data_IF_928162097644
#
_entry.id   IF_928162097644
#
_cell.length_a   1.000
_cell.length_b   1.000
_cell.length_c   1.000
_cell.angle_alpha   90.00
_cell.angle_beta   90.00
_cell.angle_gamma   90.00
#
_symmetry.space_group_name_H-M   'P 1'
#
loop_
_entity.id
_entity.type
_entity.pdbx_description
1 polymer ?
#
# COMPACT_ATOMS: atom_id res chain seq x y z
N UNK A 1 24.90 -8.08 -1.90
CA UNK A 1 25.21 -9.13 -1.52
C UNK A 1 24.16 -10.12 -2.24
N UNK A 2 25.30 -11.03 -3.00
CA UNK A 2 24.44 -12.65 -3.72
C UNK A 2 23.25 -12.90 -2.68
N UNK A 3 22.23 -12.57 -3.70
CA UNK A 3 20.95 -13.52 -3.52
C UNK A 3 21.06 -14.32 -3.74
N UNK A 4 21.04 -15.90 -2.85
CA UNK A 4 21.17 -17.12 -3.21
C UNK A 4 19.63 -17.41 -3.38
N UNK A 5 19.42 -18.45 -3.81
CA UNK A 5 18.51 -18.90 -3.91
C UNK A 5 17.44 -19.09 -2.49
N UNK A 6 17.55 -19.09 -1.82
CA UNK A 6 17.37 -19.21 -0.16
C UNK A 6 16.75 -17.96 0.06
N UNK A 7 17.44 -17.17 -0.19
CA UNK A 7 17.77 -15.41 0.31
C UNK A 7 16.02 -14.92 -1.00
N UNK A 8 16.16 -15.78 -2.01
CA UNK A 8 15.61 -14.87 -3.12
C UNK A 8 13.96 -15.80 -2.81
N UNK A 9 14.15 -17.02 -2.40
CA UNK A 9 12.64 -17.43 -1.38
C UNK A 9 12.16 -16.54 -0.46
N UNK A 10 12.88 -16.39 0.65
CA UNK A 10 12.31 -15.87 1.55
C UNK A 10 11.57 -14.38 1.60
N UNK A 11 12.29 -13.57 0.47
CA UNK A 11 12.31 -12.16 0.10
C UNK A 11 10.89 -12.50 -0.40
N UNK A 12 10.73 -13.09 -1.48
CA UNK A 12 9.64 -13.39 -2.29
C UNK A 12 8.24 -13.59 -1.70
N UNK A 13 8.79 -14.56 -0.48
CA UNK A 13 7.84 -15.34 0.47
C UNK A 13 7.51 -13.53 0.98
N UNK A 14 8.17 -12.70 1.60
CA UNK A 14 7.89 -11.57 2.33
C UNK A 14 6.74 -10.55 1.59
N UNK A 15 7.35 -10.62 0.36
CA UNK A 15 6.58 -9.87 -0.30
C UNK A 15 5.17 -9.77 -0.58
N UNK A 16 4.89 -11.43 -1.18
CA UNK A 16 3.77 -12.23 -1.41
C UNK A 16 2.65 -12.09 -0.13
N UNK A 17 3.26 -12.27 1.26
CA UNK A 17 2.63 -12.31 2.55
C UNK A 17 2.24 -11.06 2.88
N UNK A 18 2.99 -9.84 2.62
CA UNK A 18 2.83 -8.59 2.71
C UNK A 18 1.51 -8.18 1.85
N UNK A 19 1.45 -8.59 0.24
CA UNK A 19 0.50 -8.56 -0.32
C UNK A 19 -1.00 -9.00 0.30
N UNK A 20 -1.12 -10.88 0.49
CA UNK A 20 -2.02 -11.55 0.79
C UNK A 20 -2.77 -10.80 1.89
N UNK A 21 -1.68 -10.50 3.02
CA UNK A 21 -2.80 -10.40 4.39
C UNK A 21 -3.17 -8.46 3.87
N UNK A 22 -2.81 -7.38 3.15
CA UNK A 22 -2.91 -6.44 3.21
C UNK A 22 -4.40 -6.22 2.14
N UNK A 23 -4.55 -6.93 1.84
CA UNK A 23 -4.90 -6.93 0.42
C UNK A 23 -6.43 -6.44 0.85
N UNK A 24 -7.18 -7.39 1.56
CA UNK A 24 -8.26 -6.97 2.59
C UNK A 24 -8.40 -5.39 3.07
N UNK A 25 -7.28 -4.94 3.60
CA UNK A 25 -7.12 -3.74 4.76
C UNK A 25 -8.07 -3.18 4.16
N UNK A 26 -8.13 -2.32 3.34
CA UNK A 26 -8.55 -0.98 3.45
C UNK A 26 -10.40 -1.31 3.17
N UNK A 27 -11.05 -2.81 3.45
CA UNK A 27 -12.17 -2.82 3.62
C UNK A 27 -12.51 -3.19 5.23
N UNK A 28 -11.35 -3.05 5.46
CA UNK A 28 -11.40 -3.38 7.41
C UNK A 28 -12.49 -2.52 8.19
N UNK A 29 -12.30 -0.92 7.43
CA UNK A 29 -13.79 0.05 8.35
C UNK A 29 -15.08 -0.97 7.59
N UNK A 30 -15.55 -1.15 6.91
CA UNK A 30 -16.55 -1.83 6.94
C UNK A 30 -16.92 -2.80 7.85
N UNK A 31 -16.10 -3.42 8.32
CA UNK A 31 -16.46 -4.69 9.69
C UNK A 31 -15.98 -3.71 10.70
N UNK A 32 -14.89 -2.90 10.96
CA UNK A 32 -14.92 -2.02 12.31
C UNK A 32 -15.76 -1.02 12.28
N UNK A 33 -16.13 -0.54 11.79
CA UNK A 33 -17.16 0.85 11.80
C UNK A 33 -18.35 0.94 11.36
N UNK A 34 -18.78 -0.41 10.68
CA UNK A 34 -20.30 -0.71 10.41
C UNK A 34 -20.76 0.28 9.89
N UNK A 35 -19.81 0.76 8.63
CA UNK A 35 -20.60 2.10 7.72
C UNK A 35 -21.00 1.16 6.54
N UNK A 36 -21.61 0.03 6.38
CA UNK A 36 -22.26 -0.50 5.06
C UNK A 36 -21.48 -1.05 3.98
N UNK A 37 -21.42 -0.23 3.33
CA UNK A 37 -20.89 -0.08 1.76
C UNK A 37 -20.46 1.64 1.30
N UNK A 38 -20.24 1.90 2.18
CA UNK A 38 -19.39 3.35 2.20
C UNK A 38 -17.91 3.06 2.70
N UNK A 39 -17.25 4.18 1.81
CA UNK A 39 -15.05 3.67 1.91
C UNK A 39 -15.20 4.74 3.17
N UNK A 40 -14.33 4.50 4.45
CA UNK A 40 -14.11 5.35 4.92
C UNK A 40 -12.46 6.20 4.06
N UNK A 41 -12.12 7.54 4.44
CA UNK A 41 -11.35 7.85 3.80
C UNK A 41 -9.61 7.37 4.27
N UNK A 42 -9.61 7.53 5.50
CA UNK A 42 -9.01 7.19 5.78
C UNK A 42 -7.92 5.71 5.59
N UNK A 43 -8.87 4.61 5.57
CA UNK A 43 -8.86 3.45 5.67
C UNK A 43 -8.43 3.15 4.19
N UNK A 44 -9.26 4.11 2.87
CA UNK A 44 -9.37 3.98 1.07
C UNK A 44 -7.64 4.91 1.12
N UNK A 45 -6.85 5.03 2.16
CA UNK A 45 -5.42 6.62 1.53
C UNK A 45 -4.47 5.48 1.42
N UNK A 46 -3.42 6.18 1.03
CA UNK A 46 -2.25 5.71 1.49
C UNK A 46 -1.09 5.89 2.92
N UNK A 47 -1.99 6.48 3.45
CA UNK A 47 -1.42 6.19 5.00
C UNK A 47 -0.72 5.45 5.38
N UNK A 48 -1.14 3.94 5.36
CA UNK A 48 -0.35 2.92 5.75
C UNK A 48 0.82 2.65 4.60
N UNK A 49 0.87 2.70 3.33
CA UNK A 49 2.40 3.18 2.58
C UNK A 49 3.37 4.03 2.93
N UNK A 50 2.62 5.19 3.05
CA UNK A 50 3.34 6.66 3.72
C UNK A 50 4.04 6.11 5.01
N UNK A 51 3.63 5.95 6.11
CA UNK A 51 3.89 5.68 7.37
C UNK A 51 5.20 4.90 7.15
N UNK A 52 5.10 3.54 6.64
CA UNK A 52 5.57 3.02 6.37
C UNK A 52 6.86 3.10 5.63
N UNK A 53 7.03 4.19 4.84
CA UNK A 53 7.63 4.97 3.79
C UNK A 53 9.02 5.64 4.94
N UNK A 54 8.09 6.32 5.60
CA UNK A 54 8.31 7.77 6.70
C UNK A 54 9.55 7.13 7.21
N UNK A 55 8.90 5.96 8.22
CA UNK A 55 9.73 5.21 9.15
C UNK A 55 11.43 4.12 8.44
N UNK A 56 10.99 4.08 7.45
CA UNK A 56 12.05 2.71 6.64
C UNK A 56 13.04 3.79 5.76
N UNK A 57 12.90 4.79 5.24
CA UNK A 57 13.35 5.48 4.10
C UNK A 57 14.62 6.19 4.55
N UNK A 58 14.86 6.15 6.02
CA UNK A 58 16.07 6.92 6.26
C UNK A 58 16.82 5.74 6.89
N UNK A 59 16.52 4.33 7.30
CA UNK A 59 17.31 3.33 7.53
C UNK A 59 18.76 3.17 6.52
N UNK A 60 19.59 2.81 6.95
CA UNK A 60 20.80 2.69 6.25
C UNK A 60 21.42 1.72 6.01
N UNK A 61 20.81 0.48 7.28
CA UNK A 61 20.96 -0.78 6.99
C UNK A 61 20.93 -1.67 5.73
N UNK A 62 21.86 -2.48 5.20
CA UNK A 62 21.52 -3.13 4.32
C UNK A 62 21.60 -4.45 4.35
N UNK A 63 20.94 -4.91 5.81
CA UNK A 63 21.52 -6.33 6.22
C UNK A 63 20.57 -7.05 5.10
N UNK A 64 20.54 -8.19 4.83
CA UNK A 64 19.13 -9.06 4.98
C UNK A 64 17.73 -8.88 5.06
N UNK A 65 17.89 -8.98 6.96
CA UNK A 65 16.91 -8.76 7.30
C UNK A 65 16.06 -7.55 6.87
N UNK A 66 17.19 -6.60 6.93
CA UNK A 66 16.02 -5.21 6.08
C UNK A 66 15.80 -5.25 4.86
N UNK A 67 15.95 -5.72 4.03
CA UNK A 67 15.67 -6.07 2.72
C UNK A 67 14.07 -6.87 2.83
N UNK A 68 14.21 -7.83 3.87
CA UNK A 68 12.93 -8.66 3.85
C UNK A 68 11.62 -7.58 4.41
N UNK A 69 12.10 -6.97 5.24
CA UNK A 69 10.54 -5.88 6.22
C UNK A 69 10.78 -5.20 4.77
N UNK A 70 11.94 -4.12 3.90
CA UNK A 70 11.24 -3.75 2.81
C UNK A 70 10.55 -4.33 1.73
N UNK A 71 11.08 -5.83 1.36
CA UNK A 71 10.10 -6.83 1.28
C UNK A 71 8.63 -6.86 1.01
N UNK A 72 8.38 -7.25 2.16
CA UNK A 72 7.46 -6.83 3.10
C UNK A 72 6.05 -5.50 2.78
N UNK A 73 7.30 -4.64 2.77
CA UNK A 73 6.76 -3.23 3.16
C UNK A 73 5.63 -3.18 1.59
N UNK A 74 6.93 -3.36 0.52
CA UNK A 74 6.57 -3.37 -0.82
C UNK A 74 5.35 -4.27 -1.21
N UNK A 75 5.04 -5.28 -0.39
CA UNK A 75 3.82 -6.22 -0.65
C UNK A 75 2.77 -5.37 -0.05
N UNK A 76 2.80 -4.68 0.93
CA UNK A 76 1.32 -4.07 1.89
C UNK A 76 1.45 -2.90 0.74
N UNK A 77 2.32 -2.13 -0.09
CA UNK A 77 2.14 -0.92 -0.86
C UNK A 77 1.39 -1.42 -2.12
N UNK A 78 1.86 -2.65 -2.98
CA UNK A 78 0.86 -3.14 -4.02
C UNK A 78 -0.04 -3.22 -3.55
N UNK A 79 -0.19 -4.37 -2.51
CA UNK A 79 -2.06 -4.49 -2.08
C UNK A 79 -2.77 -3.55 -1.46
N UNK A 80 -2.01 -2.33 -1.33
CA UNK A 80 -3.33 -1.04 -1.14
C UNK A 80 -3.25 -0.47 -2.23
N UNK A 81 -2.26 -0.15 -3.02
CA UNK A 81 -2.39 0.48 -4.36
C UNK A 81 -3.60 -0.11 -5.45
N UNK A 82 -3.55 -1.65 -5.40
CA UNK A 82 -3.90 -2.41 -6.44
C UNK A 82 -5.47 -2.07 -5.71
N UNK A 83 -5.91 -2.70 -4.44
CA UNK A 83 -7.13 -2.51 -4.25
C UNK A 83 -7.95 -1.20 -4.34
N UNK A 84 -6.80 0.08 -4.04
CA UNK A 84 -7.83 1.45 -4.34
C UNK A 84 -8.02 1.81 -6.14
N UNK A 85 -6.84 1.31 -6.55
CA UNK A 85 -7.13 1.28 -8.41
C UNK A 85 -8.14 0.83 -8.57
N UNK A 86 -9.08 -0.73 -8.37
CA UNK A 86 -9.42 -1.41 -8.74
C UNK A 86 -11.08 -0.74 -8.07
N UNK A 87 -10.87 -0.43 -7.02
CA UNK A 87 -12.01 0.79 -6.63
C UNK A 87 -12.35 2.36 -6.65
N UNK A 88 -11.65 2.80 -8.04
CA UNK A 88 -11.36 3.66 -8.77
C UNK A 88 -12.62 3.91 -9.96
N UNK A 89 -13.26 2.24 -10.18
CA UNK A 89 -13.93 1.87 -11.19
C UNK A 89 -15.51 1.41 -10.79
N UNK A 90 -15.40 1.50 -9.05
CA UNK A 90 -16.73 1.13 -8.55
C UNK A 90 -17.27 2.18 -8.14
N UNK A 91 -18.52 2.25 -7.85
CA UNK A 91 -19.73 3.12 -7.72
C UNK A 91 -20.06 3.59 -6.06
N UNK A 92 -19.03 2.86 -5.52
CA UNK A 92 -18.87 3.06 -3.76
C UNK A 92 -18.38 4.60 -3.39
N UNK A 93 -18.90 5.18 -2.98
CA UNK A 93 -18.22 6.44 -2.25
C UNK A 93 -17.71 6.48 -1.02
N UNK A 94 -16.68 7.46 -1.04
CA UNK A 94 -15.59 7.75 -0.03
C UNK A 94 -15.85 8.73 0.84
N UNK A 95 -16.50 8.65 1.86
CA UNK A 95 -17.18 9.38 2.78
C UNK A 95 -16.22 9.64 3.92
N UNK A 96 -16.33 11.13 3.94
CA UNK A 96 -15.48 12.03 4.94
C UNK A 96 -16.11 12.02 6.14
N UNK A 97 -15.53 11.69 7.34
CA UNK A 97 -16.27 11.54 8.82
C UNK A 97 -16.87 12.79 9.44
N UNK A 98 -16.51 14.01 8.44
CA UNK A 98 -17.38 15.10 9.13
C UNK A 98 -17.98 16.16 7.87
N UNK A 99 -17.66 15.57 6.46
CA UNK A 99 -17.96 16.59 5.82
C UNK A 99 -18.82 15.71 4.57
N UNK A 100 -18.93 14.30 4.20
CA UNK A 100 -19.48 13.33 3.38
C UNK A 100 -18.70 13.78 2.00
N UNK A 101 -19.22 14.16 1.19
CA UNK A 101 -18.31 14.51 0.03
C UNK A 101 -18.10 16.07 -0.31
N UNK A 102 -16.74 15.85 -0.91
CA UNK A 102 -16.08 17.12 -0.96
C UNK A 102 -16.88 17.52 -2.46
N UNK A 103 -17.09 17.18 -3.50
CA UNK A 103 -18.27 17.33 -4.64
C UNK A 103 -19.53 17.13 -4.90
N UNK A 104 -20.77 17.43 -4.09
CA UNK A 104 -22.24 16.28 -4.43
C UNK A 104 -22.66 16.74 -5.63
N UNK A 105 -23.19 15.29 -5.78
CA UNK A 105 -23.73 15.04 -7.24
C UNK A 105 -22.98 14.06 -7.93
N UNK A 106 -21.68 14.00 -7.68
CA UNK A 106 -20.69 13.27 -8.61
C UNK A 106 -20.09 12.26 -7.77
N UNK A 107 -19.34 11.68 -8.52
CA UNK A 107 -18.42 10.19 -7.99
C UNK A 107 -17.24 11.30 -7.89
N UNK A 108 -16.66 12.22 -8.40
CA UNK A 108 -15.45 12.26 -9.23
C UNK A 108 -14.35 12.72 -8.44
N UNK A 109 -14.43 13.76 -7.00
CA UNK A 109 -14.07 13.47 -5.74
C UNK A 109 -13.35 12.10 -5.23
N UNK A 110 -14.45 11.07 -5.24
CA UNK A 110 -14.51 9.68 -4.77
C UNK A 110 -12.73 9.20 -5.43
N UNK A 111 -13.37 8.96 -6.49
CA UNK A 111 -12.47 8.45 -8.03
C UNK A 111 -11.27 9.17 -8.14
N UNK A 112 -10.92 10.66 -7.53
CA UNK A 112 -9.95 11.18 -7.71
C UNK A 112 -8.88 10.61 -6.04
N UNK A 113 -9.76 11.07 -5.25
CA UNK A 113 -8.59 10.13 -3.61
C UNK A 113 -8.73 9.17 -3.61
N UNK A 114 -8.87 8.29 -3.98
CA UNK A 114 -8.77 6.70 -4.59
C UNK A 114 -7.52 6.56 -5.46
N UNK A 115 -7.73 7.14 -6.92
CA UNK A 115 -7.17 7.07 -7.63
C UNK A 115 -4.93 7.74 -7.31
N UNK A 116 -5.29 8.83 -6.93
CA UNK A 116 -4.20 9.65 -6.42
C UNK A 116 -3.48 9.01 -4.97
N UNK A 117 -4.02 8.07 -3.93
CA UNK A 117 -3.56 7.28 -3.12
C UNK A 117 -3.36 6.01 -3.80
N UNK A 118 -3.50 5.17 -4.95
CA UNK A 118 -3.43 4.47 -5.47
C UNK A 118 -1.89 5.22 -6.20
N UNK A 119 -2.13 5.73 -6.85
CA UNK A 119 -0.65 6.42 -7.33
C UNK A 119 0.19 6.51 -6.34
N UNK A 120 0.13 6.79 -5.45
CA UNK A 120 1.11 7.20 -4.43
C UNK A 120 1.49 5.76 -3.41
N UNK A 121 0.46 5.03 -3.16
CA UNK A 121 1.38 3.88 -2.54
C UNK A 121 2.13 3.10 -3.50
N UNK A 122 2.03 3.16 -5.02
CA UNK A 122 2.88 2.41 -6.16
C UNK A 122 4.04 3.13 -6.24
N UNK A 123 3.96 4.04 -6.20
CA UNK A 123 5.63 5.33 -6.14
C UNK A 123 6.34 4.24 -4.79
N UNK A 124 5.42 4.32 -3.63
CA UNK A 124 6.43 3.94 -2.55
C UNK A 124 6.85 2.37 -2.90
N UNK A 125 5.64 1.63 -3.46
CA UNK A 125 6.27 0.16 -3.87
C UNK A 125 7.42 0.34 -4.66
N UNK A 126 7.31 0.97 -5.88
CA UNK A 126 8.91 1.34 -7.01
C UNK A 126 9.89 1.61 -5.83
N UNK A 127 9.74 2.42 -5.18
CA UNK A 127 11.06 3.00 -4.22
C UNK A 127 11.75 1.78 -3.17
N UNK A 128 10.82 1.60 -2.77
CA UNK A 128 11.48 -0.44 -2.50
C UNK A 128 12.08 -1.36 -3.03
N UNK A 129 10.61 -1.28 -4.41
CA UNK A 129 11.94 -2.30 -4.94
C UNK A 129 12.83 -1.89 -5.71
N UNK A 130 13.08 -0.56 -5.71
CA UNK A 130 14.80 -0.01 -6.48
C UNK A 130 15.53 -0.32 -5.35
N UNK A 131 15.33 -0.14 -3.98
CA UNK A 131 16.12 -0.21 -2.88
C UNK A 131 16.54 -2.03 -2.83
N UNK A 132 15.84 -2.71 -3.06
CA UNK A 132 15.85 -3.93 -2.66
C UNK A 132 16.54 -4.89 -3.99
N UNK A 133 16.30 -3.94 -5.08
CA UNK A 133 17.22 -4.72 -6.49
C UNK A 133 18.54 -3.72 -5.74
N UNK A 134 18.77 -2.78 -5.47
CA UNK A 134 20.46 -2.26 -5.10
C UNK A 134 20.93 -2.94 -4.40
N UNK A 135 20.67 -3.43 -3.35
CA UNK A 135 20.69 -4.41 -1.92
C UNK A 135 21.07 -5.56 -2.22
N UNK A 136 20.68 -6.10 -3.39
CA UNK A 136 21.29 -7.59 -4.14
C UNK A 136 21.75 -7.39 -5.66
N UNK A 137 21.80 -6.68 -6.12
CA UNK A 137 22.72 -6.27 -6.71
C UNK A 137 24.76 -5.68 -6.53
N UNK A 138 24.09 -5.16 -5.57
CA UNK A 138 25.83 -4.27 -4.99
C UNK A 138 26.67 -4.80 -4.85
N UNK A 139 26.39 -6.28 -4.53
CA UNK A 139 27.60 -7.40 -4.15
C UNK A 139 27.11 -8.25 -4.35
#
# INVERSE_FOLDING_TARGET
MKLNIIKAFFLLGAVIIGFVIFIPFPDYDIRLLGIGEHRNFLFHSSFLPVLGFVFLRKSRSRSYIFTIIQGFTMGICLAIGLHLFLDTFQSAAVKFIFIGSLVDGTSLDDRLWLGINSIVSMIIAFYFGSNIYKDTAAN
#
